data_IF_587797630391
#
_entry.id   IF_587797630391
#
_cell.length_a   1.000
_cell.length_b   1.000
_cell.length_c   1.000
_cell.angle_alpha   90.00
_cell.angle_beta   90.00
_cell.angle_gamma   90.00
#
_symmetry.space_group_name_H-M   'P 1'
#
loop_
_entity.id
_entity.type
_entity.pdbx_description
1 polymer ?
#
# COMPACT_ATOMS: atom_id res chain seq x y z
N UNK A 1 7.36 6.43 -2.39
CA UNK A 1 7.30 6.20 -3.68
C UNK A 1 7.66 4.61 -3.86
N UNK A 2 7.02 3.90 -4.96
CA UNK A 2 7.97 2.43 -5.47
C UNK A 2 8.53 2.57 -6.01
N UNK A 3 9.93 1.93 -5.78
CA UNK A 3 11.13 1.78 -6.55
C UNK A 3 11.20 0.26 -7.36
N UNK A 4 11.14 0.20 -8.73
CA UNK A 4 10.93 -1.02 -9.41
C UNK A 4 12.01 -1.19 -10.08
N UNK A 5 12.00 -2.76 -9.91
CA UNK A 5 13.25 -3.45 -10.45
C UNK A 5 13.02 -4.68 -11.43
N UNK A 6 14.14 -5.36 -12.47
CA UNK A 6 13.85 -5.86 -13.71
C UNK A 6 12.90 -7.30 -12.43
N UNK A 7 11.95 -7.84 -12.83
CA UNK A 7 11.41 -9.26 -12.55
C UNK A 7 9.70 -8.52 -11.35
N UNK A 8 9.64 -7.10 -11.01
CA UNK A 8 8.62 -7.04 -10.56
C UNK A 8 7.42 -7.00 -11.09
N UNK A 9 6.62 -7.95 -10.39
CA UNK A 9 5.15 -7.94 -11.00
C UNK A 9 4.22 -6.75 -10.65
N UNK A 10 4.08 -5.62 -11.38
CA UNK A 10 3.20 -4.43 -11.24
C UNK A 10 1.60 -4.93 -11.53
N UNK A 11 1.00 -4.77 -10.07
CA UNK A 11 -0.02 -4.72 -10.11
C UNK A 11 -1.05 -3.63 -9.85
N UNK A 12 -2.67 -3.57 -10.82
CA UNK A 12 -3.39 -2.32 -10.22
C UNK A 12 -3.52 -2.75 -8.99
N UNK A 13 -3.26 -1.42 -7.75
CA UNK A 13 -3.43 -1.52 -6.76
C UNK A 13 -4.79 -2.63 -5.77
N UNK A 14 -6.17 -2.44 -6.46
CA UNK A 14 -7.15 -3.18 -5.88
C UNK A 14 -6.66 -4.70 -5.85
N UNK A 15 -5.83 -5.21 -6.66
CA UNK A 15 -5.86 -6.73 -7.79
C UNK A 15 -4.68 -6.99 -6.54
N UNK A 16 -3.72 -6.30 -6.45
CA UNK A 16 -2.10 -6.21 -5.29
C UNK A 16 -2.86 -6.71 -3.98
N UNK A 17 -4.03 -5.89 -3.44
CA UNK A 17 -4.15 -5.81 -2.06
C UNK A 17 -4.95 -7.48 -2.00
N UNK A 18 -5.77 -7.52 -3.17
CA UNK A 18 -6.70 -8.88 -2.88
C UNK A 18 -5.98 -10.23 -2.99
N UNK A 19 -4.57 -9.74 -3.76
CA UNK A 19 -3.73 -11.01 -3.93
C UNK A 19 -2.87 -11.18 -2.92
N UNK A 20 -2.37 -10.43 -1.88
CA UNK A 20 -1.51 -10.30 -1.11
C UNK A 20 -2.07 -10.68 0.58
N UNK A 21 -3.60 -10.56 0.51
CA UNK A 21 -4.35 -9.94 1.93
C UNK A 21 -5.57 -11.05 1.75
N UNK A 22 -6.09 -11.42 0.43
CA UNK A 22 -7.76 -12.53 -0.05
C UNK A 22 -8.17 -11.43 0.87
N UNK A 23 -8.55 -9.79 0.83
CA UNK A 23 -9.64 -8.96 1.23
C UNK A 23 -9.28 -8.03 -0.34
N UNK A 24 -10.18 -7.15 -0.72
CA UNK A 24 -10.21 -6.04 -1.95
C UNK A 24 -11.07 -5.03 -1.54
N UNK A 25 -10.26 -4.34 -0.64
CA UNK A 25 -11.00 -2.73 -0.57
C UNK A 25 -11.76 -2.08 -1.32
N UNK A 26 -12.55 -1.24 -0.92
CA UNK A 26 -13.24 -0.35 -1.98
C UNK A 26 -12.20 0.09 -2.58
N UNK A 27 -12.98 0.79 -3.96
CA UNK A 27 -11.57 2.00 -4.86
C UNK A 27 -11.30 2.84 -4.19
N UNK A 28 -12.06 3.57 -3.44
CA UNK A 28 -12.01 4.76 -2.47
C UNK A 28 -10.84 4.80 -1.27
N UNK A 29 -11.15 3.84 -1.06
CA UNK A 29 -10.18 2.94 0.00
C UNK A 29 -8.71 2.98 -0.58
N UNK A 30 -8.41 2.55 -1.63
CA UNK A 30 -7.54 2.05 -2.36
C UNK A 30 -6.98 3.89 -2.60
N UNK A 31 -7.83 4.72 -3.12
CA UNK A 31 -7.24 5.88 -3.48
C UNK A 31 -6.42 6.65 -2.46
N UNK A 32 -7.16 6.39 -0.80
CA UNK A 32 -6.94 6.89 -0.07
C UNK A 32 -5.70 6.73 0.67
N UNK A 33 -5.27 5.53 0.49
CA UNK A 33 -3.83 4.87 0.73
C UNK A 33 -2.91 5.22 0.06
N UNK A 34 -2.96 5.16 -1.00
CA UNK A 34 -2.27 5.21 -2.39
C UNK A 34 -2.46 7.13 -2.01
N UNK A 35 -2.57 7.53 -1.70
CA UNK A 35 -2.69 9.33 -1.83
C UNK A 35 -2.33 10.18 -0.60
N UNK A 36 -3.02 9.50 0.42
CA UNK A 36 -3.18 10.28 2.09
C UNK A 36 -2.25 9.21 2.53
N UNK A 37 -2.40 7.53 2.35
CA UNK A 37 -2.37 7.11 3.83
C UNK A 37 -3.36 6.96 4.48
N UNK A 38 -2.38 6.18 5.82
CA UNK A 38 -3.59 5.89 7.13
C UNK A 38 -2.47 5.80 8.43
N UNK A 39 -2.69 6.04 9.35
CA UNK A 39 -1.70 6.47 10.46
C UNK A 39 -0.34 6.43 10.28
N UNK A 40 -0.26 7.69 9.25
CA UNK A 40 1.06 8.60 8.55
C UNK A 40 1.49 7.03 7.44
N UNK A 41 1.07 5.78 6.79
CA UNK A 41 1.89 4.93 6.28
C UNK A 41 0.99 5.13 5.22
N UNK A 42 1.72 5.22 4.02
CA UNK A 42 1.62 5.28 2.92
C UNK A 42 1.47 4.12 1.91
N UNK A 43 0.52 3.72 0.89
CA UNK A 43 1.19 2.16 0.08
C UNK A 43 1.94 2.82 -0.69
N UNK A 44 2.84 2.36 -0.99
CA UNK A 44 3.91 2.44 -2.12
C UNK A 44 3.47 1.65 -3.39
N UNK A 45 3.35 3.16 -4.52
CA UNK A 45 3.03 2.78 -5.86
C UNK A 45 4.06 4.22 -6.54
N UNK A 46 4.08 3.13 -8.14
CA UNK A 46 4.65 3.52 -9.54
C UNK A 46 3.12 3.57 -10.53
N UNK A 47 3.43 4.86 -11.10
CA UNK A 47 2.48 5.35 -12.28
C UNK A 47 3.09 4.56 -13.41
N UNK A 48 2.11 3.94 -13.67
CA UNK A 48 1.83 3.53 -15.72
C UNK A 48 1.07 3.39 -16.32
N UNK A 49 1.14 4.24 -17.53
CA UNK A 49 0.21 4.82 -18.16
C UNK A 49 -0.41 5.40 -17.66
N UNK A 50 -0.54 6.11 -16.89
CA UNK A 50 -1.36 6.95 -16.03
C UNK A 50 -2.18 6.40 -14.84
N UNK A 51 -1.98 5.21 -14.56
CA UNK A 51 -2.62 4.15 -13.50
C UNK A 51 -1.76 3.82 -12.53
N UNK A 52 -1.94 4.19 -11.25
CA UNK A 52 -1.13 3.65 -10.32
C UNK A 52 -1.34 2.50 -10.00
N UNK A 53 0.40 1.62 -9.73
CA UNK A 53 0.82 0.37 -9.73
C UNK A 53 1.45 -0.11 -8.43
N UNK A 54 0.95 -1.23 -7.81
CA UNK A 54 2.12 -1.62 -6.97
C UNK A 54 2.53 -3.30 -6.88
N UNK A 55 3.52 -3.70 -6.15
CA UNK A 55 4.09 -5.35 -6.12
C UNK A 55 3.09 -5.45 -4.85
N UNK A 56 3.28 -6.81 -4.44
CA UNK A 56 2.75 -7.73 -3.54
C UNK A 56 3.29 -7.17 -2.69
N UNK A 57 4.46 -7.40 -2.61
CA UNK A 57 5.39 -6.89 -0.90
C UNK A 57 5.29 -5.65 -0.60
N UNK A 58 5.09 -4.68 -1.83
CA UNK A 58 4.95 -3.63 -0.78
C UNK A 58 2.90 -3.64 -0.19
N UNK A 59 2.61 -3.85 -0.68
CA UNK A 59 1.29 -3.80 0.13
C UNK A 59 1.43 -4.95 1.68
N UNK A 60 2.32 -5.80 1.45
CA UNK A 60 2.27 -6.22 3.00
C UNK A 60 3.59 -5.47 3.97
N UNK A 61 4.24 -4.85 3.50
CA UNK A 61 5.17 -3.68 4.13
C UNK A 61 4.01 -2.89 4.95
N UNK A 62 2.84 -2.05 3.92
CA UNK A 62 2.20 -0.83 4.19
C UNK A 62 0.99 -1.84 5.47
N UNK A 63 0.74 -3.00 5.13
CA UNK A 63 0.06 -3.54 6.62
C UNK A 63 0.93 -4.10 7.50
N UNK A 64 1.91 -4.26 7.48
CA UNK A 64 2.79 -4.54 8.60
C UNK A 64 3.08 -3.34 9.47
N UNK A 65 3.47 -2.09 8.13
CA UNK A 65 4.06 -0.52 8.56
C UNK A 65 2.73 -0.11 9.46
N UNK A 66 1.27 -0.08 8.91
CA UNK A 66 0.32 0.79 9.70
C UNK A 66 -0.42 -0.11 10.80
N UNK A 67 -0.01 -1.45 10.51
CA UNK A 67 -0.19 -2.14 12.25
C UNK A 67 0.56 -1.56 13.52
N UNK A 68 1.85 -1.91 12.83
CA UNK A 68 2.90 -1.49 14.04
C UNK A 68 2.63 -0.13 14.36
N UNK A 69 2.40 1.00 13.32
CA UNK A 69 1.85 2.74 13.80
C UNK A 69 0.82 2.46 14.54
N UNK A 70 -0.40 1.84 14.85
CA UNK A 70 -1.68 1.59 15.77
C UNK A 70 -1.29 1.03 17.17
N UNK A 71 -0.11 0.26 16.76
CA UNK A 71 0.27 -0.58 18.33
C UNK A 71 1.33 0.42 19.18
N UNK A 72 2.01 1.20 18.21
CA UNK A 72 3.17 2.11 19.65
C UNK A 72 2.04 2.80 20.30
N UNK A 73 2.38 3.26 21.69
CA UNK A 73 1.82 3.63 22.56
C UNK A 73 1.88 5.36 22.41
N UNK A 74 0.78 5.65 22.17
CA UNK A 74 0.92 7.07 22.69
C UNK A 74 2.03 7.50 23.88
N UNK A 75 3.64 7.56 23.58
CA UNK A 75 4.48 8.03 24.37
C UNK A 75 5.11 8.83 23.80
N UNK A 76 5.10 10.16 24.62
CA UNK A 76 5.47 11.32 24.87
C UNK A 76 4.79 12.43 24.03
N UNK A 77 4.15 13.38 24.26
CA UNK A 77 3.79 14.98 24.71
C UNK A 77 3.01 15.42 25.51
#
# INVERSE_FOLDING_TARGET
MLTVAPGDVLLPVPTAIEKAIGYRPHPTTCTRWTRHGVRGVKLATVVVGGRPRTTLAAVIEFVEAQTAASVAPEMEA
#
